data_IF_180343211160
#
_entry.id   IF_180343211160
#
_cell.length_a   1.000
_cell.length_b   1.000
_cell.length_c   1.000
_cell.angle_alpha   90.00
_cell.angle_beta   90.00
_cell.angle_gamma   90.00
#
_symmetry.space_group_name_H-M   'P 1'
#
loop_
_entity.id
_entity.type
_entity.pdbx_description
1 polymer ?
#
# COMPACT_ATOMS: atom_id res chain seq x y z
N UNK A 1 5.89 -22.66 12.04
CA UNK A 1 6.85 -23.92 11.42
C UNK A 1 6.50 -25.10 11.82
N UNK A 2 6.46 -26.16 11.07
CA UNK A 2 5.60 -27.70 11.40
C UNK A 2 7.39 -28.04 11.84
N UNK A 3 7.63 -28.60 13.50
CA UNK A 3 8.76 -29.13 13.18
C UNK A 3 9.38 -30.17 12.55
N UNK A 4 10.22 -30.66 12.11
CA UNK A 4 10.88 -31.87 11.22
C UNK A 4 10.58 -33.11 11.94
N UNK A 5 10.11 -34.19 11.83
CA UNK A 5 10.25 -34.92 12.12
C UNK A 5 11.28 -35.56 12.64
N UNK A 6 11.99 -36.12 13.68
CA UNK A 6 12.76 -36.88 14.68
C UNK A 6 13.47 -37.48 13.50
N UNK A 7 13.10 -38.14 12.40
CA UNK A 7 13.46 -39.32 11.36
C UNK A 7 12.97 -38.92 10.57
N UNK A 8 13.83 -39.01 9.21
CA UNK A 8 13.76 -38.01 7.70
C UNK A 8 12.55 -38.58 7.45
N UNK A 9 11.80 -38.73 6.09
CA UNK A 9 10.94 -39.21 5.75
C UNK A 9 11.54 -40.32 4.56
N UNK A 10 12.57 -40.24 4.14
CA UNK A 10 13.80 -40.56 3.67
C UNK A 10 13.81 -42.09 4.63
N UNK A 11 14.23 -42.15 5.32
CA UNK A 11 14.85 -43.14 6.41
C UNK A 11 13.51 -43.74 6.59
N UNK A 12 12.45 -43.33 6.68
CA UNK A 12 10.90 -43.95 6.92
C UNK A 12 10.54 -44.63 5.64
N UNK A 13 10.66 -44.15 4.46
CA UNK A 13 10.62 -44.54 3.21
C UNK A 13 11.50 -46.15 3.28
N UNK A 14 12.88 -45.50 3.44
CA UNK A 14 13.95 -47.19 3.00
C UNK A 14 13.48 -48.78 3.88
N UNK A 15 12.99 -48.22 4.88
CA UNK A 15 12.60 -49.28 6.05
C UNK A 15 11.47 -50.02 6.10
N UNK A 16 10.43 -49.37 4.62
CA UNK A 16 9.35 -49.76 4.48
C UNK A 16 9.85 -50.55 2.78
N UNK A 17 10.67 -49.77 2.19
CA UNK A 17 10.65 -50.09 1.16
C UNK A 17 11.56 -51.56 0.90
N UNK A 18 12.70 -51.58 2.14
CA UNK A 18 13.39 -52.66 2.16
C UNK A 18 12.08 -54.01 2.99
N UNK A 19 11.11 -53.49 3.58
CA UNK A 19 10.12 -54.38 4.41
C UNK A 19 9.52 -55.05 3.06
N UNK A 20 8.84 -54.28 1.41
CA UNK A 20 8.24 -54.83 0.50
C UNK A 20 9.07 -55.58 -0.33
N UNK A 21 10.10 -55.32 -0.38
CA UNK A 21 11.12 -55.85 -1.07
C UNK A 21 11.91 -57.41 -0.35
N UNK A 22 11.47 -57.59 1.22
CA UNK A 22 11.58 -58.94 1.67
C UNK A 22 13.01 -59.06 2.29
N UNK A 23 13.36 -57.29 2.40
CA UNK A 23 14.94 -57.41 2.75
C UNK A 23 15.15 -57.35 4.48
N UNK A 24 15.94 -57.59 4.76
CA UNK A 24 16.20 -57.19 6.25
C UNK A 24 16.21 -55.46 7.00
N UNK A 25 14.72 -55.30 7.05
CA UNK A 25 14.67 -53.85 7.34
C UNK A 25 14.79 -53.18 8.53
N UNK A 26 15.11 -54.15 9.58
CA UNK A 26 15.97 -53.97 10.52
C UNK A 26 16.89 -53.54 11.06
N UNK A 27 17.72 -53.83 10.40
CA UNK A 27 19.36 -53.64 9.95
C UNK A 27 19.19 -52.28 9.51
N UNK A 28 18.35 -52.11 8.35
CA UNK A 28 18.24 -50.54 7.53
C UNK A 28 17.98 -50.06 8.74
N UNK A 29 16.88 -49.79 9.42
CA UNK A 29 16.28 -49.28 10.23
C UNK A 29 17.59 -48.73 11.31
N UNK A 30 18.28 -49.37 11.89
CA UNK A 30 19.61 -49.50 12.33
C UNK A 30 20.53 -48.09 12.42
N UNK A 31 20.77 -48.69 10.42
CA UNK A 31 21.33 -47.94 9.58
C UNK A 31 21.06 -46.31 9.65
N UNK A 32 19.82 -45.96 9.68
CA UNK A 32 19.45 -45.03 9.30
C UNK A 32 18.78 -44.41 11.21
N UNK A 33 19.16 -45.07 12.18
CA UNK A 33 19.18 -44.27 13.77
C UNK A 33 17.50 -44.06 14.20
N UNK A 34 16.75 -45.32 13.21
CA UNK A 34 15.07 -45.25 13.78
C UNK A 34 15.20 -46.55 14.90
N UNK A 35 14.81 -46.28 15.88
CA UNK A 35 14.28 -46.92 17.01
C UNK A 35 13.76 -48.75 16.46
N UNK A 36 14.06 -49.15 16.70
CA UNK A 36 13.41 -50.38 16.40
C UNK A 36 11.93 -50.71 16.60
N UNK A 37 11.07 -50.18 17.73
CA UNK A 37 9.79 -49.41 17.77
C UNK A 37 9.04 -49.07 17.44
N UNK A 38 9.44 -47.80 16.46
CA UNK A 38 9.39 -46.94 15.38
C UNK A 38 9.35 -47.96 14.01
N UNK A 39 10.35 -48.35 13.79
CA UNK A 39 10.74 -48.97 12.50
C UNK A 39 9.71 -50.08 12.47
N UNK A 40 8.96 -50.87 13.73
CA UNK A 40 8.04 -51.61 13.12
C UNK A 40 6.46 -51.04 13.01
N UNK A 41 6.17 -50.28 13.94
CA UNK A 41 5.58 -49.08 13.50
C UNK A 41 4.91 -48.78 11.89
N UNK A 42 5.85 -48.35 11.71
CA UNK A 42 6.41 -47.70 10.00
C UNK A 42 5.79 -48.84 9.01
N UNK A 43 6.31 -50.23 9.46
CA UNK A 43 5.95 -51.38 8.70
C UNK A 43 4.10 -51.73 9.22
N UNK A 44 3.88 -51.26 10.52
CA UNK A 44 2.45 -52.27 10.61
C UNK A 44 1.51 -50.96 10.21
N UNK A 45 2.17 -49.91 10.21
CA UNK A 45 0.99 -48.70 9.48
C UNK A 45 0.69 -48.84 7.84
N UNK A 46 1.50 -49.44 7.17
CA UNK A 46 1.98 -49.06 6.07
C UNK A 46 2.41 -48.15 5.04
N UNK A 47 2.67 -47.02 6.20
CA UNK A 47 3.05 -45.75 5.89
C UNK A 47 4.26 -45.12 6.43
N UNK A 48 5.29 -44.40 5.81
CA UNK A 48 6.54 -43.35 5.95
C UNK A 48 5.77 -42.37 6.67
N UNK A 49 4.69 -41.84 6.24
CA UNK A 49 4.27 -40.50 7.07
C UNK A 49 3.90 -40.24 8.15
N UNK A 50 4.27 -39.43 9.02
CA UNK A 50 3.83 -38.93 10.49
C UNK A 50 2.69 -38.08 10.14
N UNK A 51 1.68 -38.54 10.71
CA UNK A 51 0.53 -37.79 10.92
C UNK A 51 0.06 -36.69 11.39
N UNK A 52 0.10 -35.21 11.28
CA UNK A 52 -0.32 -34.75 12.55
C UNK A 52 -0.63 -35.05 14.01
N UNK A 53 0.71 -34.38 14.67
CA UNK A 53 -0.58 -34.37 16.27
C UNK A 53 -1.01 -33.26 16.55
N UNK A 54 -2.59 -34.06 17.04
CA UNK A 54 -3.26 -33.15 17.44
C UNK A 54 -3.72 -32.20 16.36
N UNK A 55 -5.27 -31.26 17.22
CA UNK A 55 -5.71 -30.67 16.18
C UNK A 55 -6.73 -29.93 17.13
N UNK A 56 -7.38 -28.26 16.55
CA UNK A 56 -8.11 -27.99 17.09
C UNK A 56 -9.81 -28.94 16.87
N UNK A 57 -10.07 -29.07 18.29
CA UNK A 57 -11.46 -29.42 18.38
C UNK A 57 -12.72 -28.37 18.24
N UNK A 58 -13.78 -28.77 17.20
CA UNK A 58 -14.57 -28.20 17.06
C UNK A 58 -15.31 -27.05 18.28
N UNK A 59 -14.91 -27.93 19.45
CA UNK A 59 -15.75 -27.63 20.53
C UNK A 59 -14.78 -26.51 21.43
N UNK A 60 -13.60 -25.77 21.15
CA UNK A 60 -12.99 -24.95 20.98
C UNK A 60 -12.77 -24.00 20.24
N UNK A 61 -13.45 -23.96 18.95
CA UNK A 61 -13.25 -22.67 17.96
C UNK A 61 -14.10 -21.91 19.33
N UNK A 62 -13.67 -20.78 19.20
CA UNK A 62 -14.21 -19.55 19.94
C UNK A 62 -15.01 -18.57 19.03
N UNK A 63 -14.40 -18.74 17.91
CA UNK A 63 -14.60 -17.87 16.27
C UNK A 63 -15.07 -18.65 15.30
N UNK A 64 -16.41 -18.19 14.95
CA UNK A 64 -16.96 -19.48 14.25
C UNK A 64 -16.60 -19.09 13.07
N UNK A 65 -16.82 -19.90 11.64
CA UNK A 65 -16.62 -18.76 10.38
C UNK A 65 -17.74 -17.73 9.97
N UNK A 66 -18.99 -18.04 10.69
CA UNK A 66 -19.78 -16.75 10.28
C UNK A 66 -19.30 -15.15 11.32
N UNK A 67 -18.95 -15.63 12.18
CA UNK A 67 -18.01 -14.63 12.98
C UNK A 67 -17.03 -14.01 12.33
N UNK A 68 -16.25 -15.02 11.47
CA UNK A 68 -15.10 -14.56 10.74
C UNK A 68 -15.49 -13.57 9.55
N UNK A 69 -16.57 -14.11 8.62
CA UNK A 69 -17.10 -13.57 7.46
C UNK A 69 -17.74 -12.11 8.04
N UNK A 70 -18.62 -11.75 9.01
CA UNK A 70 -19.10 -10.73 10.08
C UNK A 70 -17.97 -9.71 10.48
N UNK A 71 -17.14 -9.90 10.88
CA UNK A 71 -15.47 -9.29 11.01
C UNK A 71 -15.25 -8.71 9.84
N UNK A 72 -15.08 -9.02 8.67
CA UNK A 72 -14.49 -8.86 6.82
C UNK A 72 -15.72 -7.94 6.58
N UNK A 73 -16.91 -8.18 6.66
CA UNK A 73 -17.70 -6.80 6.45
C UNK A 73 -17.63 -5.59 7.06
N UNK A 74 -17.64 -5.77 8.39
CA UNK A 74 -17.28 -4.36 9.32
C UNK A 74 -16.54 -3.40 8.73
N UNK A 75 -15.17 -5.01 8.05
CA UNK A 75 -14.13 -3.77 8.11
C UNK A 75 -13.91 -2.65 6.58
N UNK A 76 -14.75 -3.77 5.62
CA UNK A 76 -14.97 -3.60 3.81
C UNK A 76 -16.12 -2.43 4.50
N UNK A 77 -17.14 -2.07 5.05
CA UNK A 77 -18.09 -0.81 5.10
C UNK A 77 -16.93 -0.08 5.63
N UNK A 78 -16.11 -0.26 7.17
CA UNK A 78 -15.66 1.11 7.62
C UNK A 78 -14.15 0.69 8.11
N UNK A 79 -12.71 0.69 7.01
CA UNK A 79 -11.84 0.33 7.80
C UNK A 79 -11.11 0.76 8.91
N UNK A 80 -11.90 1.96 9.04
CA UNK A 80 -11.20 2.80 10.26
C UNK A 80 -11.80 1.77 12.04
N UNK A 81 -12.21 1.39 12.10
CA UNK A 81 -12.68 0.82 13.04
C UNK A 81 -11.78 -0.24 13.43
N UNK A 82 -11.76 0.21 15.02
CA UNK A 82 -10.44 -0.16 16.41
C UNK A 82 -11.18 -1.54 16.22
N UNK A 83 -10.11 -2.70 17.00
CA UNK A 83 -10.28 -3.96 17.69
C UNK A 83 -11.13 -3.96 18.44
N UNK A 84 -11.54 -2.97 18.99
CA UNK A 84 -12.08 -2.33 20.30
C UNK A 84 -13.68 -2.36 20.55
N UNK A 85 -13.63 -1.41 18.73
CA UNK A 85 -15.44 -1.90 18.08
C UNK A 85 -15.55 -2.78 17.41
N UNK A 86 -14.83 -3.68 16.64
CA UNK A 86 -15.29 -4.62 16.25
C UNK A 86 -15.81 -5.81 17.16
N UNK A 87 -14.92 -5.81 18.25
CA UNK A 87 -15.25 -6.55 19.32
C UNK A 87 -16.83 -6.14 20.07
N UNK A 88 -16.82 -4.69 20.06
CA UNK A 88 -18.53 -4.23 20.04
C UNK A 88 -19.66 -5.11 19.46
N UNK A 89 -19.18 -4.45 17.90
CA UNK A 89 -20.37 -5.46 17.48
C UNK A 89 -20.48 -6.65 16.84
N UNK A 90 -19.49 -7.52 17.15
CA UNK A 90 -19.48 -9.20 17.16
C UNK A 90 -20.73 -8.87 19.20
N UNK A 91 -20.51 -8.54 19.95
CA UNK A 91 -20.65 -8.39 20.85
C UNK A 91 -22.40 -8.13 20.83
N UNK A 92 -23.03 -7.19 20.24
CA UNK A 92 -23.77 -6.55 19.81
C UNK A 92 -24.76 -7.78 18.95
N UNK A 93 -23.96 -8.42 18.12
CA UNK A 93 -24.84 -8.93 16.43
C UNK A 93 -24.32 -10.57 16.79
N UNK A 94 -23.69 -11.09 17.73
CA UNK A 94 -23.50 -12.80 17.95
C UNK A 94 -23.69 -12.65 19.96
N UNK A 95 -23.92 -11.70 20.51
CA UNK A 95 -23.68 -11.64 22.06
C UNK A 95 -22.32 -12.70 22.21
N UNK A 96 -21.03 -12.94 21.50
CA UNK A 96 -20.38 -12.97 21.60
C UNK A 96 -19.01 -12.15 22.13
N UNK A 97 -18.51 -11.46 23.35
CA UNK A 97 -17.37 -11.17 23.16
C UNK A 97 -15.79 -11.49 23.15
N UNK A 98 -15.39 -11.30 22.27
CA UNK A 98 -14.30 -12.47 22.15
C UNK A 98 -12.75 -11.11 22.30
N UNK A 99 -11.82 -11.67 22.54
CA UNK A 99 -10.67 -10.92 22.85
C UNK A 99 -10.08 -10.12 21.34
N UNK A 100 -9.62 -9.24 21.93
CA UNK A 100 -8.96 -8.37 20.74
C UNK A 100 -8.00 -8.49 19.87
N UNK A 101 -6.75 -9.67 20.18
CA UNK A 101 -5.75 -10.24 20.34
C UNK A 101 -6.37 -11.47 19.34
N UNK A 102 -7.72 -12.31 19.46
CA UNK A 102 -7.92 -12.93 19.01
C UNK A 102 -8.76 -12.46 17.00
N UNK A 103 -9.57 -11.19 17.42
CA UNK A 103 -9.76 -10.51 16.42
C UNK A 103 -8.54 -10.33 15.62
N UNK A 104 -7.71 -9.86 15.83
CA UNK A 104 -6.76 -9.41 15.22
C UNK A 104 -5.53 -10.50 14.60
N UNK A 105 -5.71 -11.79 15.29
CA UNK A 105 -5.40 -12.80 14.62
C UNK A 105 -6.06 -13.28 13.60
N UNK A 106 -7.21 -13.15 13.61
CA UNK A 106 -8.36 -13.63 12.65
C UNK A 106 -7.94 -12.77 11.07
N UNK A 107 -8.19 -11.26 11.14
CA UNK A 107 -8.09 -10.51 10.69
C UNK A 107 -6.20 -10.42 9.60
N UNK A 108 -5.56 -10.77 10.28
CA UNK A 108 -4.12 -11.31 9.97
C UNK A 108 -3.79 -12.54 9.02
N UNK A 109 -5.08 -13.67 9.40
CA UNK A 109 -5.30 -14.81 8.88
C UNK A 109 -5.99 -14.94 7.43
N UNK A 110 -7.15 -13.90 7.48
CA UNK A 110 -7.62 -13.31 6.01
C UNK A 110 -6.87 -12.00 5.12
N UNK A 111 -5.24 -11.99 5.61
CA UNK A 111 -4.52 -10.82 5.25
C UNK A 111 -4.96 -9.63 5.40
N UNK A 112 -5.84 -9.23 6.18
CA UNK A 112 -5.98 -8.45 6.28
C UNK A 112 -5.14 -7.17 7.56
N UNK A 113 -4.11 -6.18 7.34
CA UNK A 113 -3.11 -5.88 7.94
C UNK A 113 -3.25 -4.30 8.69
N UNK A 114 -2.87 -4.02 9.57
CA UNK A 114 -3.06 -2.42 9.87
C UNK A 114 -1.64 -1.62 9.00
N UNK A 115 -2.55 -0.84 8.19
CA UNK A 115 -1.93 -0.17 7.21
C UNK A 115 -1.67 1.62 8.36
N UNK A 116 -0.92 2.01 8.15
CA UNK A 116 -1.20 3.36 7.97
C UNK A 116 -2.23 4.52 7.46
N UNK A 117 -2.78 4.77 8.24
CA UNK A 117 -4.17 6.05 7.27
C UNK A 117 -3.78 6.58 6.42
N UNK A 118 -2.08 7.33 7.08
CA UNK A 118 -1.53 8.74 5.59
C UNK A 118 -0.95 8.16 4.27
N UNK A 119 -0.35 6.97 4.92
CA UNK A 119 0.69 6.25 3.71
C UNK A 119 -0.37 5.26 2.61
N UNK A 120 -1.75 4.49 3.15
CA UNK A 120 -2.79 3.86 2.46
C UNK A 120 -3.88 3.73 2.51
N UNK A 121 -4.78 4.15 3.05
CA UNK A 121 -6.27 5.12 3.53
C UNK A 121 -6.11 6.21 2.80
N UNK A 122 -6.11 6.61 0.98
CA UNK A 122 -6.09 7.62 0.56
C UNK A 122 -7.12 8.54 1.47
N UNK A 123 -6.80 9.32 2.17
CA UNK A 123 -8.38 10.19 2.80
C UNK A 123 -8.58 11.18 1.52
N UNK A 124 -9.74 10.78 0.58
CA UNK A 124 -9.70 11.18 -0.36
C UNK A 124 -10.81 12.39 -0.19
N UNK A 125 -10.76 13.16 -0.34
CA UNK A 125 -11.65 14.62 0.22
C UNK A 125 -13.18 14.63 -1.03
N UNK A 126 -14.11 14.30 -0.31
CA UNK A 126 -15.75 13.65 -1.09
C UNK A 126 -15.99 14.74 -2.16
N UNK A 127 -15.16 16.13 -2.16
CA UNK A 127 -15.63 17.07 -3.27
C UNK A 127 -14.48 16.44 -4.88
N UNK A 128 -13.08 16.23 -4.15
CA UNK A 128 -12.43 15.62 -5.26
C UNK A 128 -12.82 14.38 -6.29
N UNK A 129 -13.77 13.05 -5.80
CA UNK A 129 -13.55 11.99 -7.16
C UNK A 129 -14.92 11.94 -6.81
N UNK A 130 -16.38 12.72 -6.93
CA UNK A 130 -17.31 12.72 -6.73
C UNK A 130 -17.59 12.60 -8.97
N UNK A 131 -18.26 11.42 -9.03
CA UNK A 131 -18.67 11.24 -10.54
C UNK A 131 -18.59 12.34 -11.56
N UNK A 132 -19.01 13.43 -11.13
CA UNK A 132 -19.01 14.29 -11.90
C UNK A 132 -17.87 14.93 -12.19
N UNK A 133 -16.83 14.76 -11.42
CA UNK A 133 -15.10 14.98 -11.81
C UNK A 133 -14.61 14.22 -12.50
N UNK A 134 -15.04 12.81 -11.98
CA UNK A 134 -14.49 11.94 -12.62
C UNK A 134 -14.79 11.64 -14.22
N UNK A 135 -15.86 12.24 -14.72
CA UNK A 135 -16.45 12.12 -16.14
C UNK A 135 -15.69 13.54 -16.59
N UNK A 136 -15.36 14.59 -15.67
CA UNK A 136 -14.60 16.29 -16.34
C UNK A 136 -13.09 15.16 -16.13
N UNK A 137 -12.34 14.75 -15.79
CA UNK A 137 -11.12 14.54 -15.76
C UNK A 137 -10.96 13.22 -16.97
N UNK A 138 -12.15 12.21 -17.20
CA UNK A 138 -12.10 11.84 -18.80
C UNK A 138 -11.97 12.45 -19.69
N UNK A 139 -13.19 13.34 -19.66
CA UNK A 139 -13.04 14.34 -21.30
C UNK A 139 -11.93 15.04 -21.34
N UNK A 140 -11.39 15.16 -20.30
CA UNK A 140 -10.21 16.20 -20.11
C UNK A 140 -9.03 15.34 -20.68
N UNK A 141 -8.72 14.45 -20.42
CA UNK A 141 -7.44 13.38 -20.96
C UNK A 141 -7.62 12.44 -22.07
N UNK A 142 -8.99 12.69 -22.56
CA UNK A 142 -9.52 12.05 -23.46
C UNK A 142 -9.20 13.01 -24.48
N UNK A 143 -9.57 14.59 -24.44
CA UNK A 143 -8.87 15.39 -25.04
C UNK A 143 -7.09 15.57 -25.50
N UNK A 144 -6.84 15.31 -24.23
CA UNK A 144 -4.91 15.57 -23.86
C UNK A 144 -4.49 14.49 -25.10
N UNK A 145 -5.13 13.29 -25.14
CA UNK A 145 -4.70 11.99 -25.76
C UNK A 145 -4.99 12.60 -27.82
N UNK A 146 -5.89 13.28 -27.45
CA UNK A 146 -6.21 13.92 -28.81
C UNK A 146 -5.10 14.72 -29.40
N UNK A 147 -4.40 15.93 -28.72
CA UNK A 147 -3.65 16.20 -29.09
C UNK A 147 -1.80 15.87 -28.94
N UNK A 148 -2.11 15.02 -28.24
CA UNK A 148 -1.05 13.84 -28.37
C UNK A 148 -0.61 13.18 -29.72
N UNK A 149 -1.86 12.73 -29.78
CA UNK A 149 -1.86 11.86 -31.40
C UNK A 149 -1.88 13.05 -32.72
N UNK A 150 -1.70 13.90 -32.47
CA UNK A 150 -1.98 15.01 -33.48
C UNK A 150 -0.62 15.67 -33.71
N UNK A 151 0.36 15.58 -32.52
CA UNK A 151 1.74 15.83 -32.51
C UNK A 151 1.94 17.38 -32.05
N UNK A 152 0.65 17.67 -31.86
CA UNK A 152 0.66 19.00 -31.06
C UNK A 152 1.57 19.19 -29.87
N UNK A 153 2.24 20.92 -30.24
CA UNK A 153 2.47 20.89 -29.02
C UNK A 153 2.17 21.47 -27.82
N UNK A 154 2.58 20.09 -27.25
CA UNK A 154 1.59 20.55 -25.34
C UNK A 154 2.71 21.45 -24.40
N UNK A 155 2.36 22.25 -23.40
CA UNK A 155 2.99 22.53 -22.43
C UNK A 155 2.34 22.50 -21.45
N UNK A 156 2.39 22.20 -19.98
CA UNK A 156 1.85 22.11 -18.79
C UNK A 156 2.48 23.13 -17.98
N UNK A 157 1.42 23.81 -17.94
CA UNK A 157 1.19 24.89 -16.79
C UNK A 157 1.06 24.74 -14.88
N UNK A 158 1.55 25.09 -14.26
CA UNK A 158 1.01 24.86 -12.89
C UNK A 158 1.70 26.19 -11.90
N UNK A 159 1.22 26.50 -10.92
CA UNK A 159 1.27 26.93 -9.90
C UNK A 159 1.76 26.14 -8.44
N UNK A 160 3.01 26.94 -8.05
CA UNK A 160 2.94 26.58 -6.72
C UNK A 160 3.44 27.64 -5.35
N UNK A 161 2.85 27.72 -4.27
CA UNK A 161 2.63 28.06 -3.14
C UNK A 161 3.99 27.98 -2.24
N UNK A 162 4.98 28.87 -1.89
CA UNK A 162 5.82 28.91 -1.26
C UNK A 162 5.00 30.01 0.05
N UNK A 163 5.56 29.37 1.87
CA UNK A 163 5.44 30.24 2.53
C UNK A 163 7.51 30.56 3.05
N UNK A 164 7.67 31.62 2.93
CA UNK A 164 8.84 31.90 3.30
C UNK A 164 8.84 32.26 4.09
N UNK A 165 9.44 31.32 4.96
CA UNK A 165 9.53 31.43 6.74
C UNK A 165 10.39 30.53 7.40
N UNK A 166 11.33 31.21 8.06
CA UNK A 166 13.05 30.16 8.57
C UNK A 166 12.40 30.47 9.73
N UNK A 167 12.61 29.03 10.43
CA UNK A 167 12.82 28.86 11.81
C UNK A 167 13.99 27.66 12.16
N UNK A 168 14.15 27.96 13.26
CA UNK A 168 15.58 26.50 14.12
C UNK A 168 14.69 25.36 13.99
N UNK A 169 15.24 24.21 13.14
CA UNK A 169 14.63 23.04 13.68
C UNK A 169 15.20 22.39 14.86
N UNK A 170 16.17 22.83 15.29
CA UNK A 170 16.24 22.15 16.97
C UNK A 170 16.68 22.90 17.98
N UNK A 171 16.31 22.68 18.74
CA UNK A 171 16.30 23.27 20.86
C UNK A 171 16.78 22.68 21.56
N UNK A 172 16.79 23.00 22.74
CA UNK A 172 17.32 22.46 23.93
C UNK A 172 16.23 22.61 24.80
N UNK A 173 15.73 21.36 25.54
CA UNK A 173 14.93 21.12 26.40
C UNK A 173 15.77 20.11 27.61
N UNK A 174 15.06 20.30 28.78
CA UNK A 174 15.45 18.95 29.83
C UNK A 174 15.11 17.39 29.80
N UNK A 175 15.66 16.55 29.92
CA UNK A 175 15.43 15.09 29.05
C UNK A 175 13.72 14.84 30.06
N UNK A 176 12.93 14.21 28.86
CA UNK A 176 11.81 14.26 28.81
C UNK A 176 10.97 15.52 28.71
N UNK A 177 11.63 16.27 28.77
CA UNK A 177 10.34 17.73 28.36
C UNK A 177 10.74 18.36 26.66
N UNK A 178 9.75 18.88 26.11
CA UNK A 178 9.89 18.95 24.72
C UNK A 178 10.52 20.97 24.48
N UNK A 179 11.30 20.49 23.64
CA UNK A 179 11.71 22.00 23.11
C UNK A 179 10.81 22.91 22.78
N UNK A 180 9.94 23.62 23.07
CA UNK A 180 8.74 24.39 22.74
C UNK A 180 9.55 26.30 22.34
N UNK A 181 9.19 26.25 21.27
CA UNK A 181 8.98 27.71 20.96
C UNK A 181 7.92 28.26 20.92
N UNK A 182 7.45 29.35 21.84
CA UNK A 182 6.21 29.84 20.95
C UNK A 182 6.64 31.28 19.51
N UNK A 183 5.60 30.58 18.82
CA UNK A 183 6.24 32.21 17.56
C UNK A 183 4.97 32.92 17.38
N UNK A 184 4.88 34.16 17.04
CA UNK A 184 3.51 34.65 16.48
C UNK A 184 2.95 33.69 15.21
N UNK A 185 1.70 33.59 14.86
CA UNK A 185 1.12 33.07 13.74
C UNK A 185 1.73 33.44 12.07
N UNK A 186 2.58 34.52 12.43
CA UNK A 186 3.16 35.16 11.40
C UNK A 186 3.69 33.94 10.32
N UNK A 187 2.99 33.43 9.30
CA UNK A 187 3.53 32.64 8.26
C UNK A 187 4.17 33.68 7.28
N UNK A 188 5.20 33.92 6.97
CA UNK A 188 6.04 34.81 6.28
C UNK A 188 5.34 35.37 4.98
N UNK A 189 6.10 35.94 3.78
CA UNK A 189 5.31 36.30 2.37
C UNK A 189 5.17 35.31 1.71
N UNK A 190 3.64 35.35 1.04
CA UNK A 190 3.57 34.16 0.50
C UNK A 190 3.94 34.26 -1.37
N UNK A 191 5.15 33.54 -1.74
CA UNK A 191 5.94 33.34 -2.57
C UNK A 191 5.11 32.66 -3.89
N UNK A 192 4.77 33.14 -5.23
CA UNK A 192 4.18 32.35 -5.72
C UNK A 192 4.88 32.03 -7.20
N UNK A 193 5.19 31.05 -7.37
CA UNK A 193 5.89 30.47 -8.66
C UNK A 193 4.94 29.60 -9.22
N UNK A 194 4.90 30.67 -10.66
CA UNK A 194 4.10 29.96 -12.06
C UNK A 194 5.23 29.24 -13.12
N UNK A 195 4.97 28.18 -12.90
CA UNK A 195 5.74 27.75 -14.63
C UNK A 195 5.25 26.95 -15.35
N UNK A 196 5.83 26.87 -16.67
CA UNK A 196 5.50 25.94 -17.51
C UNK A 196 6.66 25.14 -17.99
N UNK A 197 6.41 24.01 -18.30
CA UNK A 197 7.46 23.22 -18.55
C UNK A 197 6.14 22.10 -19.99
N UNK A 198 7.54 21.72 -20.77
CA UNK A 198 7.00 21.02 -22.18
C UNK A 198 7.87 20.11 -22.17
N UNK A 199 7.47 18.59 -22.38
CA UNK A 199 8.33 17.51 -22.74
C UNK A 199 9.60 17.88 -23.57
N UNK A 200 9.39 18.75 -24.67
CA UNK A 200 10.50 19.02 -25.58
C UNK A 200 11.43 19.73 -25.26
N UNK A 201 10.73 21.05 -24.72
CA UNK A 201 11.57 22.48 -24.41
C UNK A 201 12.33 22.21 -22.75
N UNK A 202 11.36 20.89 -21.74
CA UNK A 202 11.80 21.09 -20.46
C UNK A 202 11.40 22.56 -19.87
N UNK A 203 11.78 23.44 -19.27
CA UNK A 203 11.54 24.82 -18.90
C UNK A 203 11.51 25.67 -19.84
N UNK A 204 9.93 26.13 -20.39
CA UNK A 204 9.76 27.23 -21.24
C UNK A 204 9.81 28.46 -20.93
N UNK A 205 9.42 28.87 -19.55
CA UNK A 205 8.89 29.97 -18.87
C UNK A 205 8.56 29.92 -17.50
N UNK A 206 9.15 30.76 -16.69
CA UNK A 206 8.54 31.09 -15.64
C UNK A 206 8.58 32.64 -14.41
N UNK A 207 7.24 32.13 -13.72
CA UNK A 207 7.62 33.89 -13.54
C UNK A 207 7.59 33.79 -11.96
N UNK A 208 8.27 34.87 -10.94
CA UNK A 208 7.88 34.83 -9.72
C UNK A 208 7.08 36.06 -9.05
N UNK A 209 5.99 35.81 -8.43
CA UNK A 209 5.39 36.99 -7.71
C UNK A 209 4.87 36.57 -6.50
N UNK A 210 4.66 37.89 -5.66
CA UNK A 210 4.96 38.15 -4.47
C UNK A 210 2.89 37.88 -4.53
N UNK A 211 2.59 37.24 -3.28
CA UNK A 211 1.47 37.73 -2.88
C UNK A 211 -0.41 36.95 -4.01
N UNK A 212 -1.18 37.02 -3.96
CA UNK A 212 -2.11 36.46 -4.94
C UNK A 212 -2.05 36.84 -6.09
N UNK A 213 -2.08 36.11 -7.01
CA UNK A 213 -1.86 36.52 -9.24
C UNK A 213 -3.56 36.63 -8.98
N UNK A 214 -3.40 37.56 -9.81
CA UNK A 214 -5.20 38.46 -10.32
C UNK A 214 -5.13 37.69 -11.85
N UNK A 215 -6.23 37.13 -12.38
CA UNK A 215 -6.51 36.38 -13.60
C UNK A 215 -6.48 37.43 -14.51
N UNK A 216 -6.09 38.93 -14.79
CA UNK A 216 -5.35 39.28 -15.85
C UNK A 216 -4.13 39.07 -15.92
N UNK A 217 -3.17 39.24 -14.73
CA UNK A 217 -1.96 39.10 -14.68
C UNK A 217 -1.79 36.97 -14.90
N UNK A 218 -2.56 36.34 -15.19
CA UNK A 218 -2.23 35.22 -15.43
C UNK A 218 -2.36 34.57 -16.96
N UNK A 219 -3.21 35.91 -17.23
CA UNK A 219 -3.42 35.77 -18.77
C UNK A 219 -2.12 36.47 -19.19
N UNK A 220 -1.54 37.43 -19.14
CA UNK A 220 -0.74 38.11 -19.74
C UNK A 220 0.51 36.91 -19.34
N UNK A 221 0.92 36.09 -18.44
CA UNK A 221 1.63 35.21 -18.41
C UNK A 221 1.84 33.87 -19.21
N UNK A 222 0.11 33.32 -19.89
CA UNK A 222 -0.08 32.84 -20.64
C UNK A 222 0.44 32.82 -22.11
N UNK A 223 0.19 34.52 -22.85
CA UNK A 223 0.42 34.89 -23.75
C UNK A 223 2.03 34.46 -23.97
N UNK A 224 3.18 35.05 -22.40
CA UNK A 224 4.30 35.28 -22.74
C UNK A 224 4.93 33.89 -22.79
N UNK A 225 3.90 32.65 -22.65
CA UNK A 225 4.20 31.21 -23.11
C UNK A 225 4.14 31.19 -24.52
N UNK A 226 3.17 31.27 -25.02
CA UNK A 226 3.02 31.31 -26.13
C UNK A 226 4.08 32.19 -27.53
N UNK A 227 4.55 33.47 -26.82
CA UNK A 227 5.67 34.05 -27.13
C UNK A 227 7.04 33.39 -27.42
N UNK A 228 7.09 32.99 -25.85
CA UNK A 228 8.42 32.30 -25.49
C UNK A 228 8.32 30.76 -26.22
N UNK A 229 7.29 30.07 -26.19
CA UNK A 229 7.31 28.65 -27.11
C UNK A 229 7.63 29.11 -28.13
N UNK A 230 7.13 29.84 -29.61
CA UNK A 230 7.46 30.20 -31.05
C UNK A 230 8.60 31.14 -30.66
N UNK A 231 9.32 31.33 -30.14
CA UNK A 231 11.01 31.36 -29.94
C UNK A 231 12.36 31.09 -30.13
N UNK A 232 11.54 29.37 -29.46
CA UNK A 232 12.45 28.36 -29.30
C UNK A 232 12.81 27.53 -30.50
N UNK A 233 14.10 27.85 -30.80
CA UNK A 233 14.47 26.86 -31.98
C UNK A 233 14.13 25.46 -32.40
N UNK A 234 13.45 24.46 -31.41
CA UNK A 234 12.78 23.25 -31.50
C UNK A 234 11.52 23.21 -32.29
N UNK A 235 10.30 24.43 -31.90
CA UNK A 235 9.52 24.80 -32.00
C UNK A 235 9.46 25.30 -33.41
N UNK A 236 10.84 25.97 -34.24
CA UNK A 236 10.43 26.85 -35.42
C UNK A 236 10.93 25.48 -36.33
N UNK A 237 11.81 24.36 -35.86
CA UNK A 237 12.01 23.24 -36.41
C UNK A 237 11.51 21.81 -36.82
N UNK A 238 10.68 22.09 -35.57
CA UNK A 238 9.58 20.78 -35.66
C UNK A 238 8.39 20.64 -35.44
N UNK A 239 7.65 21.58 -35.11
CA UNK A 239 6.50 22.29 -34.83
C UNK A 239 5.78 23.21 -36.02
N UNK A 240 6.19 23.82 -36.49
CA UNK A 240 5.98 24.77 -37.94
C UNK A 240 4.61 24.42 -38.01
N UNK A 241 3.53 25.23 -37.97
CA UNK A 241 2.42 24.67 -38.00
C UNK A 241 1.09 24.14 -37.54
N UNK A 242 2.24 23.60 -36.32
CA UNK A 242 0.75 22.49 -35.10
C UNK A 242 0.48 24.25 -34.41
N UNK A 243 -0.32 23.50 -33.53
CA UNK A 243 -0.89 23.85 -32.36
C UNK A 243 -0.19 23.85 -31.08
N UNK A 244 -0.17 24.99 -30.51
CA UNK A 244 0.56 25.01 -29.53
C UNK A 244 -0.91 25.00 -28.02
N UNK A 245 -1.05 24.11 -27.29
CA UNK A 245 -2.20 23.67 -26.38
C UNK A 245 -1.19 24.35 -24.98
N UNK A 246 -1.69 24.64 -23.98
CA UNK A 246 -1.21 25.25 -22.81
C UNK A 246 -2.38 24.79 -21.61
#
# INVERSE_FOLDING_TARGET
MPSEPKHALTARQRVLDAFNVGRDWLLIADHNGIPVTTARRIVEHGSPEVKQRGGVRPSTIKCTPAMEEALIEYVEEDCLLTLAQLQRMLEFDFNVRLSTSLISAKLCGQLYTVKQVCATVRVEPSTCNNAVNIKKRRVFAEALLKHERKDDFIVNYDETNFNLYCRRTQGRAKHGEHAIVKLPPYKGENLQIQCAVSTEISLVHHALQRGSIQVDVNAGFVDEIYDAVKAHQVFQTEFVGKNIVV
#
